data_IF_457253139880
#
_entry.id   IF_457253139880
#
_cell.length_a   1.000
_cell.length_b   1.000
_cell.length_c   1.000
_cell.angle_alpha   90.00
_cell.angle_beta   90.00
_cell.angle_gamma   90.00
#
_symmetry.space_group_name_H-M   'P 1'
#
loop_
_entity.id
_entity.type
_entity.pdbx_description
1 polymer ?
#
# COMPACT_ATOMS: atom_id res chain seq x y z
N UNK A 1 -1.22 21.05 -10.85
CA UNK A 1 -0.11 20.82 -10.36
C UNK A 1 0.47 22.57 -10.56
N UNK A 2 1.18 22.32 -11.63
CA UNK A 2 2.47 23.77 -12.02
C UNK A 2 1.46 24.80 -11.38
N UNK A 3 0.45 25.14 -11.44
CA UNK A 3 -0.25 27.09 -11.21
C UNK A 3 0.18 26.77 -9.69
N UNK A 4 0.20 25.74 -8.73
CA UNK A 4 0.38 25.60 -7.22
C UNK A 4 1.62 25.67 -6.56
N UNK A 5 2.78 25.23 -7.73
CA UNK A 5 3.93 25.28 -7.36
C UNK A 5 4.69 26.98 -8.06
N UNK A 6 3.97 27.29 -8.60
CA UNK A 6 4.25 28.77 -9.09
C UNK A 6 3.60 29.72 -8.25
N UNK A 7 2.35 29.73 -7.63
CA UNK A 7 1.60 30.60 -6.51
C UNK A 7 2.55 30.60 -5.29
N UNK A 8 3.04 28.67 -4.59
CA UNK A 8 3.97 28.50 -3.42
C UNK A 8 5.25 29.43 -3.85
N UNK A 9 6.07 29.34 -4.83
CA UNK A 9 7.21 30.00 -5.21
C UNK A 9 7.06 31.44 -5.09
N UNK A 10 6.16 32.15 -6.08
CA UNK A 10 6.13 33.50 -5.17
C UNK A 10 5.61 33.97 -4.09
N UNK A 11 5.39 32.97 -3.42
CA UNK A 11 4.59 33.50 -1.80
C UNK A 11 5.84 33.39 -0.79
N UNK A 12 6.69 32.30 -1.35
CA UNK A 12 7.95 32.05 -0.41
C UNK A 12 8.91 32.92 -0.87
N UNK A 13 8.78 33.19 -2.16
CA UNK A 13 10.17 34.76 -2.73
C UNK A 13 9.40 35.71 -1.76
N UNK A 14 8.19 36.27 -2.01
CA UNK A 14 7.57 37.46 -1.01
C UNK A 14 8.30 37.15 0.21
N UNK A 15 7.78 36.47 0.69
CA UNK A 15 7.85 36.33 2.38
C UNK A 15 9.67 36.31 2.50
N UNK A 16 10.61 35.31 1.50
CA UNK A 16 11.96 35.57 2.34
C UNK A 16 12.78 36.78 2.00
N UNK A 17 12.05 37.58 0.62
CA UNK A 17 12.31 39.22 0.89
C UNK A 17 11.95 40.21 1.28
N UNK A 18 10.42 39.65 2.48
CA UNK A 18 10.16 40.68 3.76
C UNK A 18 11.10 40.52 4.41
N UNK A 19 11.10 38.90 4.96
CA UNK A 19 12.14 38.62 5.89
C UNK A 19 13.47 39.08 5.88
N UNK A 20 14.20 39.24 4.83
CA UNK A 20 15.97 40.00 4.61
C UNK A 20 16.11 41.26 4.26
N UNK A 21 14.27 41.92 4.92
CA UNK A 21 14.13 43.25 4.84
C UNK A 21 14.15 44.23 3.68
N UNK A 22 13.85 43.28 2.55
CA UNK A 22 13.78 44.53 1.36
C UNK A 22 12.13 44.72 1.59
N UNK A 23 11.99 45.53 2.68
CA UNK A 23 10.36 46.18 2.59
C UNK A 23 10.76 47.77 1.90
N UNK A 24 9.56 47.58 1.00
CA UNK A 24 9.41 48.96 0.17
C UNK A 24 9.24 49.90 1.59
N UNK A 25 10.16 50.71 2.09
CA UNK A 25 10.05 51.87 2.43
C UNK A 25 8.56 52.58 1.90
N UNK A 26 7.24 52.54 2.50
CA UNK A 26 6.05 53.62 2.19
C UNK A 26 6.62 54.19 3.40
N UNK A 27 6.87 55.81 2.90
CA UNK A 27 6.95 56.69 3.83
C UNK A 27 5.70 56.73 4.93
N UNK A 28 5.92 56.03 5.78
CA UNK A 28 4.61 55.79 7.09
C UNK A 28 5.22 55.39 8.29
N UNK A 29 6.32 56.39 8.84
CA UNK A 29 6.85 56.55 9.96
C UNK A 29 6.17 55.96 11.13
N UNK A 30 4.61 55.92 11.64
CA UNK A 30 3.85 56.35 12.30
C UNK A 30 2.91 54.58 12.92
N UNK A 31 3.87 53.53 11.50
CA UNK A 31 2.90 52.40 11.80
C UNK A 31 3.48 51.11 12.78
N UNK A 32 2.92 50.91 13.73
CA UNK A 32 3.81 49.84 14.72
C UNK A 32 4.12 48.69 13.88
N UNK A 33 4.91 47.68 14.33
CA UNK A 33 4.92 45.97 13.50
C UNK A 33 4.09 45.53 13.18
N UNK A 34 2.85 45.90 14.41
CA UNK A 34 1.40 45.01 13.75
C UNK A 34 0.81 45.81 12.33
N UNK A 35 1.07 46.96 12.70
CA UNK A 35 -0.07 47.68 11.27
C UNK A 35 1.02 47.18 9.74
N UNK A 36 2.40 47.33 9.79
CA UNK A 36 3.36 46.32 8.63
C UNK A 36 2.64 44.95 7.97
N UNK A 37 2.58 44.46 9.06
CA UNK A 37 1.36 43.20 8.72
C UNK A 37 0.52 43.18 8.18
N UNK A 38 -0.42 43.58 9.35
CA UNK A 38 -1.74 43.95 8.82
C UNK A 38 -1.70 44.29 6.82
N UNK A 39 -0.84 45.26 6.57
CA UNK A 39 -0.72 46.27 5.52
C UNK A 39 -0.29 44.94 4.26
N UNK A 40 0.85 44.45 4.79
CA UNK A 40 1.18 43.41 3.94
C UNK A 40 0.10 42.38 3.79
N UNK A 41 -0.46 41.69 4.30
CA UNK A 41 -2.20 40.73 4.85
C UNK A 41 -2.89 41.45 3.28
N UNK A 42 -2.98 42.53 4.04
CA UNK A 42 -4.15 43.05 3.26
C UNK A 42 -3.49 43.15 1.35
N UNK A 43 -2.30 43.33 0.88
CA UNK A 43 -1.84 44.25 0.30
C UNK A 43 -1.83 42.17 -0.84
N UNK A 44 -1.47 41.34 0.16
CA UNK A 44 -1.46 40.10 -0.51
C UNK A 44 -2.86 39.39 -0.39
N UNK A 45 -3.62 39.78 -0.01
CA UNK A 45 -4.95 39.31 0.47
C UNK A 45 -5.50 38.24 -0.50
N UNK A 46 -5.44 38.41 -1.93
CA UNK A 46 -5.84 37.43 -3.14
C UNK A 46 -4.83 36.47 -2.82
N UNK A 47 -3.82 36.87 -2.78
CA UNK A 47 -2.72 35.32 -2.68
C UNK A 47 -2.76 34.56 -1.44
N UNK A 48 -2.71 35.22 -0.45
CA UNK A 48 -3.60 34.43 1.04
C UNK A 48 -4.54 33.62 0.47
N UNK A 49 -5.37 34.04 0.28
CA UNK A 49 -7.17 33.66 -0.07
C UNK A 49 -7.01 32.16 -0.76
N UNK A 50 -5.78 32.21 -2.09
CA UNK A 50 -5.83 31.20 -3.21
C UNK A 50 -5.17 30.10 -2.57
N UNK A 51 -4.20 30.88 -1.44
CA UNK A 51 -3.23 29.67 -0.92
C UNK A 51 -4.06 28.99 0.45
N UNK A 52 -4.98 29.55 0.95
CA UNK A 52 -6.27 28.99 1.93
C UNK A 52 -6.72 27.80 1.27
N UNK A 53 -7.34 28.48 0.08
CA UNK A 53 -8.44 27.92 -0.99
C UNK A 53 -7.87 26.53 -1.55
N UNK A 54 -6.42 26.58 -1.93
CA UNK A 54 -5.70 25.39 -2.55
C UNK A 54 -5.13 24.66 -1.30
N UNK A 55 -4.56 24.94 -0.24
CA UNK A 55 -4.42 24.38 0.65
C UNK A 55 -5.40 23.90 1.32
N UNK A 56 -6.81 24.02 1.68
CA UNK A 56 -7.58 23.13 2.33
C UNK A 56 -8.37 22.60 1.13
N UNK A 57 -8.20 22.53 -0.47
CA UNK A 57 -8.48 21.56 -1.55
C UNK A 57 -7.64 20.56 -1.03
N UNK A 58 -6.26 20.82 -1.32
CA UNK A 58 -5.32 19.59 -0.92
C UNK A 58 -5.14 19.07 0.18
N UNK A 59 -5.19 19.11 1.56
CA UNK A 59 -5.97 18.66 2.82
C UNK A 59 -6.72 17.90 2.22
N UNK A 60 -7.75 17.87 2.42
CA UNK A 60 -9.21 17.59 1.86
C UNK A 60 -8.76 16.14 1.43
N UNK A 61 -8.23 16.23 -0.13
CA UNK A 61 -7.90 15.35 -1.13
C UNK A 61 -6.58 13.89 -0.33
N UNK A 62 -5.63 15.19 0.33
CA UNK A 62 -5.07 14.11 0.50
C UNK A 62 -4.98 13.20 2.17
N UNK A 63 -6.33 14.03 2.94
CA UNK A 63 -6.58 12.97 3.62
C UNK A 63 -7.25 11.74 3.31
N UNK A 64 -8.54 11.46 2.02
CA UNK A 64 -8.79 10.64 1.68
C UNK A 64 -7.67 9.49 1.32
N UNK A 65 -6.55 10.43 0.45
CA UNK A 65 -5.05 9.03 -0.19
C UNK A 65 -5.05 8.57 1.61
N UNK A 66 -4.81 9.07 2.53
CA UNK A 66 -3.79 8.65 3.67
C UNK A 66 -5.14 7.22 4.02
N UNK A 67 -6.25 7.88 3.96
CA UNK A 67 -7.33 6.90 4.61
C UNK A 67 -7.62 5.69 3.52
N UNK A 68 -7.57 5.96 2.58
CA UNK A 68 -7.13 4.38 1.23
C UNK A 68 -6.21 4.06 1.67
N UNK A 69 -4.99 4.50 1.69
CA UNK A 69 -3.58 3.84 1.81
C UNK A 69 -3.64 3.21 4.02
N UNK A 70 -3.84 4.09 4.41
CA UNK A 70 -4.32 2.70 5.86
C UNK A 70 -5.18 1.93 5.65
N UNK A 71 -6.38 2.04 5.20
CA UNK A 71 -7.01 0.88 4.38
C UNK A 71 -6.62 -0.55 3.93
N UNK A 72 -5.77 0.10 2.80
CA UNK A 72 -5.03 -0.93 1.79
C UNK A 72 -3.89 -1.84 3.14
N UNK A 73 -2.94 -0.95 3.45
CA UNK A 73 -2.31 -2.14 4.49
C UNK A 73 -2.78 -2.76 5.59
N UNK A 74 -3.78 -2.47 6.47
CA UNK A 74 -4.32 -3.23 7.24
C UNK A 74 -5.17 -4.04 7.01
N UNK A 75 -6.12 -4.15 5.59
CA UNK A 75 -6.28 -5.07 4.39
C UNK A 75 -5.05 -6.55 4.67
N UNK A 76 -4.23 -5.67 3.96
CA UNK A 76 -3.37 -6.99 3.79
C UNK A 76 -2.80 -7.11 4.94
N UNK A 77 -2.58 -6.41 6.20
CA UNK A 77 -1.96 -7.40 7.71
C UNK A 77 -3.15 -8.24 7.76
N UNK A 78 -4.45 -8.04 7.48
CA UNK A 78 -5.41 -8.92 8.21
C UNK A 78 -5.37 -9.98 7.46
N UNK A 79 -4.95 -10.30 6.19
CA UNK A 79 -5.16 -11.14 5.19
C UNK A 79 -3.60 -12.01 5.63
N UNK A 80 -2.76 -11.58 5.69
CA UNK A 80 -0.98 -12.05 6.07
C UNK A 80 -1.60 -12.76 7.66
N UNK A 81 -2.15 -12.32 8.30
CA UNK A 81 -2.40 -13.00 9.32
C UNK A 81 -2.96 -14.24 9.57
N UNK A 82 -4.32 -13.81 8.70
CA UNK A 82 -5.01 -15.10 8.36
C UNK A 82 -4.73 -16.40 7.98
N UNK A 83 -3.35 -15.92 6.95
CA UNK A 83 -2.91 -17.31 6.10
C UNK A 83 -1.53 -17.55 7.28
N UNK A 84 -0.99 -17.13 7.53
CA UNK A 84 0.38 -17.32 8.30
C UNK A 84 0.36 -18.27 9.35
N UNK A 85 -0.49 -18.97 9.57
CA UNK A 85 -1.09 -20.18 10.37
C UNK A 85 -1.01 -21.62 9.58
N UNK A 86 -1.07 -21.42 7.82
CA UNK A 86 -1.63 -22.52 7.26
C UNK A 86 -0.18 -22.75 6.09
N UNK A 87 0.99 -22.52 6.53
CA UNK A 87 2.07 -22.87 5.70
C UNK A 87 1.77 -22.13 4.57
N UNK A 88 1.05 -20.83 4.55
CA UNK A 88 0.80 -20.24 3.11
C UNK A 88 1.21 -18.81 3.11
N UNK A 89 1.49 -18.22 2.27
CA UNK A 89 2.48 -16.97 2.04
C UNK A 89 1.26 -15.80 0.77
N UNK A 90 1.61 -14.97 1.04
CA UNK A 90 0.93 -13.98 -0.17
C UNK A 90 2.19 -13.51 -0.92
N UNK A 91 1.63 -13.70 -2.07
CA UNK A 91 2.28 -13.77 -3.08
C UNK A 91 2.41 -11.84 -4.45
N UNK A 92 1.12 -12.06 -4.66
CA UNK A 92 0.61 -10.38 -4.59
C UNK A 92 -0.99 -10.19 -4.26
N UNK A 93 -0.90 -8.75 -4.05
CA UNK A 93 -2.16 -8.13 -4.13
C UNK A 93 -2.54 -6.74 -5.07
N UNK A 94 -3.92 -6.80 -5.50
CA UNK A 94 -4.16 -5.62 -5.86
C UNK A 94 -5.53 -5.16 -5.75
N UNK A 95 -5.42 -3.59 -5.53
CA UNK A 95 -6.95 -3.01 -5.20
C UNK A 95 -7.40 -2.00 -6.32
N UNK A 96 -8.35 -2.93 -6.75
CA UNK A 96 -9.19 -2.29 -8.16
C UNK A 96 -10.34 -1.51 -7.56
N UNK A 97 -10.57 -0.21 -8.56
CA UNK A 97 -11.77 0.63 -8.53
C UNK A 97 -12.68 0.13 -8.91
N UNK A 98 -13.64 -0.36 -8.72
CA UNK A 98 -14.77 -0.53 -9.99
C UNK A 98 -16.00 0.21 -9.58
N UNK A 99 -16.58 0.52 -10.71
CA UNK A 99 -18.14 1.91 -11.01
C UNK A 99 -18.93 1.00 -9.75
N UNK A 100 -19.51 2.10 -9.19
CA UNK A 100 -20.38 2.46 -7.87
C UNK A 100 -19.82 2.16 -6.96
N UNK A 101 -18.67 2.57 -6.12
CA UNK A 101 -18.76 2.88 -4.39
C UNK A 101 -18.33 1.34 -4.52
N UNK A 102 -17.94 0.19 -5.14
CA UNK A 102 -17.60 -1.28 -5.05
C UNK A 102 -16.14 -1.06 -4.98
N UNK A 103 -15.38 -1.22 -4.28
CA UNK A 103 -13.33 -1.59 -3.96
C UNK A 103 -13.86 -3.35 -4.63
N UNK A 104 -12.46 -3.75 -5.12
CA UNK A 104 -12.71 -4.97 -5.45
C UNK A 104 -10.51 -5.54 -5.09
N UNK A 105 -10.77 -6.36 -4.03
CA UNK A 105 -9.06 -6.99 -3.20
C UNK A 105 -9.10 -8.10 -3.95
N UNK A 106 -7.85 -7.91 -4.91
CA UNK A 106 -7.80 -9.40 -4.92
C UNK A 106 -6.27 -9.52 -4.70
N UNK A 107 -6.48 -10.78 -3.64
CA UNK A 107 -5.05 -11.33 -3.38
C UNK A 107 -4.53 -12.68 -4.00
N UNK A 108 -3.34 -13.05 -3.88
CA UNK A 108 -2.70 -14.04 -4.61
C UNK A 108 -2.57 -14.90 -3.73
N UNK A 109 -2.44 -16.03 -2.85
CA UNK A 109 -1.93 -16.98 -2.39
C UNK A 109 -1.36 -17.99 -2.76
N UNK A 110 -0.21 -18.80 -2.20
CA UNK A 110 0.16 -19.21 -2.54
C UNK A 110 0.87 -20.18 -1.84
N UNK A 111 0.70 -21.61 -1.66
CA UNK A 111 0.93 -22.51 -0.49
C UNK A 111 -0.11 -23.91 0.00
N UNK A 112 0.49 -24.97 0.61
CA UNK A 112 -0.07 -25.89 0.85
C UNK A 112 -1.49 -26.35 1.18
N UNK A 113 -1.94 -25.56 1.95
CA UNK A 113 -3.49 -25.94 1.94
C UNK A 113 -4.66 -24.79 1.25
N UNK A 114 -5.37 -25.30 0.55
CA UNK A 114 -6.36 -24.26 -0.02
C UNK A 114 -7.25 -23.45 1.39
N UNK A 115 -7.34 -22.37 0.86
CA UNK A 115 -8.16 -21.52 2.07
C UNK A 115 -9.57 -22.15 1.97
N UNK A 116 -10.06 -22.07 3.41
CA UNK A 116 -11.62 -22.90 2.80
C UNK A 116 -12.21 -21.63 2.54
N UNK A 117 -14.10 -21.36 2.09
CA UNK A 117 -14.63 -20.82 1.99
C UNK A 117 -14.95 -19.94 2.80
N UNK A 118 -15.58 -20.94 4.10
CA UNK A 118 -15.38 -19.82 4.99
C UNK A 118 -14.16 -18.98 6.16
N UNK A 119 -13.24 -19.21 5.73
CA UNK A 119 -12.24 -18.79 5.70
C UNK A 119 -11.96 -17.20 5.21
N UNK A 120 -12.62 -17.64 4.16
CA UNK A 120 -12.60 -16.48 2.77
C UNK A 120 -13.87 -15.44 3.10
N UNK A 121 -14.86 -16.18 3.60
CA UNK A 121 -16.30 -15.05 3.86
C UNK A 121 -15.99 -14.26 5.51
N UNK A 122 -15.52 -14.84 6.11
CA UNK A 122 -15.14 -14.33 7.45
C UNK A 122 -14.31 -13.15 7.47
N UNK A 123 -13.10 -13.49 6.52
CA UNK A 123 -12.03 -12.21 6.22
C UNK A 123 -12.29 -11.15 5.75
N UNK A 124 -13.17 -11.55 4.55
CA UNK A 124 -14.38 -10.19 3.87
C UNK A 124 -15.24 -9.81 4.79
N UNK A 125 -15.56 -10.25 5.68
CA UNK A 125 -16.68 -9.46 6.69
C UNK A 125 -15.98 -8.68 7.42
N UNK A 126 -14.19 -8.73 8.03
CA UNK A 126 -13.63 -8.45 8.98
C UNK A 126 -13.12 -7.35 7.80
N UNK A 127 -12.59 -7.05 6.40
CA UNK A 127 -12.02 -6.08 5.98
C UNK A 127 -13.11 -4.85 5.45
N UNK A 128 -14.24 -5.68 5.58
CA UNK A 128 -15.75 -4.82 5.47
C UNK A 128 -16.23 -4.18 6.52
N UNK A 129 -15.68 -4.54 7.79
CA UNK A 129 -16.39 -4.10 9.01
C UNK A 129 -14.95 -2.55 9.36
N UNK A 130 -13.67 -2.65 8.58
CA UNK A 130 -12.81 -2.12 8.52
C UNK A 130 -12.63 -0.66 7.66
N UNK A 131 -13.39 -1.52 6.16
CA UNK A 131 -14.07 -0.41 5.08
C UNK A 131 -14.98 0.81 5.48
N UNK A 132 -15.84 0.57 6.91
CA UNK A 132 -16.66 1.26 7.43
C UNK A 132 -16.28 2.36 8.23
N UNK A 133 -14.51 2.10 8.90
CA UNK A 133 -14.35 3.00 9.90
C UNK A 133 -12.94 3.89 8.97
N UNK A 134 -12.78 3.55 7.74
CA UNK A 134 -11.68 3.89 7.25
C UNK A 134 -12.42 4.78 5.49
N UNK A 135 -13.39 4.19 5.42
CA UNK A 135 -13.41 4.64 3.74
C UNK A 135 -14.90 4.91 3.34
N UNK A 136 -15.63 5.73 4.39
CA UNK A 136 -17.00 6.21 4.40
C UNK A 136 -18.11 5.18 3.83
N UNK A 137 -18.27 3.97 4.39
CA UNK A 137 -19.35 2.53 3.88
C UNK A 137 -18.71 2.05 2.81
N UNK A 138 -17.80 2.24 2.22
CA UNK A 138 -17.42 1.24 0.65
C UNK A 138 -17.75 -0.16 0.92
N UNK A 139 -18.32 -0.85 -0.18
CA UNK A 139 -18.12 -1.90 -0.37
C UNK A 139 -17.19 -2.50 -0.92
N UNK A 140 -16.89 -3.54 0.10
CA UNK A 140 -15.36 -4.60 -0.53
C UNK A 140 -15.93 -5.62 -0.86
N UNK A 141 -15.20 -5.90 -2.36
CA UNK A 141 -15.39 -7.33 -2.39
C UNK A 141 -13.89 -8.37 -2.43
N UNK A 142 -13.79 -9.38 -1.86
CA UNK A 142 -12.33 -10.07 -1.91
C UNK A 142 -12.63 -11.10 -2.81
N UNK A 143 -11.52 -11.40 -3.50
CA UNK A 143 -10.95 -12.32 -4.51
C UNK A 143 -10.22 -12.95 -4.20
N UNK A 144 -10.04 -14.34 -3.78
CA UNK A 144 -8.54 -14.98 -3.18
C UNK A 144 -8.41 -16.02 -4.25
N UNK A 145 -7.54 -15.99 -5.26
CA UNK A 145 -6.51 -17.06 -6.12
C UNK A 145 -5.33 -18.05 -5.29
N UNK A 146 -5.22 -18.72 -5.23
CA UNK A 146 -4.84 -19.74 -4.68
C UNK A 146 -4.01 -20.30 -5.93
N UNK A 147 -2.93 -20.62 -5.28
CA UNK A 147 -1.65 -21.26 -6.31
C UNK A 147 -1.08 -22.46 -5.59
N UNK A 148 -1.57 -23.60 -5.83
CA UNK A 148 -0.63 -24.78 -5.05
C UNK A 148 0.49 -25.09 -5.08
N UNK A 149 1.43 -25.22 -4.22
CA UNK A 149 2.83 -25.29 -4.05
C UNK A 149 3.02 -26.72 -3.76
N UNK A 150 3.99 -26.91 -5.29
CA UNK A 150 4.55 -28.79 -5.37
C UNK A 150 5.74 -28.38 -4.79
N UNK A 151 6.52 -28.82 -3.54
CA UNK A 151 8.26 -28.85 -3.26
C UNK A 151 8.46 -30.75 -4.57
N UNK A 152 8.90 -30.52 -5.15
CA UNK A 152 9.92 -31.43 -5.64
C UNK A 152 10.98 -31.80 -5.15
N UNK A 153 11.17 -32.31 -3.93
CA UNK A 153 12.76 -32.60 -3.75
C UNK A 153 13.55 -33.65 -4.17
N UNK A 154 14.61 -33.31 -5.03
CA UNK A 154 15.19 -34.57 -5.45
C UNK A 154 15.97 -35.16 -4.25
N UNK A 155 15.30 -36.20 -3.70
CA UNK A 155 15.76 -36.87 -2.41
C UNK A 155 17.73 -37.43 -2.98
N UNK A 156 18.68 -37.53 -2.58
CA UNK A 156 19.85 -37.96 -3.03
C UNK A 156 19.45 -39.15 -3.77
N UNK A 157 19.86 -39.73 -4.59
CA UNK A 157 19.40 -41.29 -4.85
C UNK A 157 20.38 -41.75 -3.55
N UNK A 158 19.77 -42.58 -3.02
CA UNK A 158 20.55 -43.12 -1.61
C UNK A 158 21.06 -44.19 -2.28
N UNK A 159 22.53 -44.45 -2.54
CA UNK A 159 23.45 -45.10 -2.90
C UNK A 159 23.55 -46.61 -2.33
N UNK A 160 22.52 -46.55 -1.25
CA UNK A 160 22.25 -47.60 -0.46
C UNK A 160 21.14 -48.75 -1.22
N UNK A 161 20.42 -48.54 -1.86
CA UNK A 161 19.91 -49.37 -3.24
C UNK A 161 20.24 -49.64 -3.89
N UNK A 162 20.97 -49.52 -4.40
CA UNK A 162 21.57 -50.03 -5.88
C UNK A 162 22.51 -50.83 -5.26
N UNK A 163 23.31 -51.30 -3.94
CA UNK A 163 23.89 -52.60 -3.80
C UNK A 163 22.89 -53.70 -3.95
N UNK A 164 23.13 -54.39 -5.07
CA UNK A 164 22.72 -55.43 -5.48
C UNK A 164 23.05 -56.51 -4.39
N UNK A 165 21.99 -57.41 -3.43
CA UNK A 165 22.37 -58.28 -2.76
C UNK A 165 23.49 -59.33 -3.41
N UNK A 166 24.52 -60.03 -2.44
CA UNK A 166 25.92 -61.05 -2.83
C UNK A 166 24.43 -62.20 -3.22
N UNK A 167 23.32 -62.40 -3.33
CA UNK A 167 22.97 -63.39 -3.72
C UNK A 167 22.19 -63.13 -4.93
N UNK A 168 21.55 -61.90 -5.52
CA UNK A 168 21.31 -61.57 -6.87
C UNK A 168 22.74 -61.70 -7.49
N UNK A 169 23.58 -61.08 -7.51
CA UNK A 169 24.84 -61.11 -8.30
C UNK A 169 24.93 -62.73 -8.62
N UNK A 170 25.35 -63.83 -7.47
CA UNK A 170 25.18 -64.75 -8.02
C UNK A 170 24.28 -65.95 -8.83
N UNK A 171 22.91 -64.88 -8.89
CA UNK A 171 21.60 -65.60 -9.58
C UNK A 171 21.67 -64.97 -10.84
N UNK A 172 22.06 -63.93 -11.36
CA UNK A 172 22.48 -63.02 -13.09
C UNK A 172 23.86 -64.16 -12.83
N UNK A 173 25.21 -64.21 -11.96
CA UNK A 173 26.11 -65.19 -13.21
C UNK A 173 25.91 -66.51 -13.23
N UNK A 174 24.41 -67.32 -12.67
CA UNK A 174 24.03 -68.17 -13.02
C UNK A 174 23.08 -68.48 -14.54
N UNK A 175 22.77 -67.47 -14.03
CA UNK A 175 21.66 -67.29 -15.64
C UNK A 175 22.28 -67.13 -17.16
N UNK A 176 23.83 -66.30 -16.59
CA UNK A 176 24.60 -66.04 -18.11
C UNK A 176 25.42 -67.19 -18.21
N UNK A 177 25.32 -68.39 -17.63
CA UNK A 177 26.11 -69.23 -17.87
C UNK A 177 25.50 -70.53 -18.52
N UNK A 178 24.18 -70.40 -18.83
CA UNK A 178 23.12 -71.09 -19.65
C UNK A 178 22.92 -70.98 -20.65
#
# INVERSE_FOLDING_TARGET
MALTNMLAIQFTNALVLWFAGFRRTLDDDDVGKLGQIGLFLKRNSAVLIALIVIGGYLSVNFGKTLNEQKFERQSIALVEQSIQNQANYLVSHSFTHEEKNTHTLRVVIQGLITPSQAQAIELEQQIQALAKDTLDDRVIKLQIRFVPEVVIQSAPADESELKLSPDDIKNLQKVAKN
#
